data_IF_559902242896
#
_entry.id   IF_559902242896
#
_cell.length_a   1.000
_cell.length_b   1.000
_cell.length_c   1.000
_cell.angle_alpha   90.00
_cell.angle_beta   90.00
_cell.angle_gamma   90.00
#
_symmetry.space_group_name_H-M   'P 1'
#
loop_
_entity.id
_entity.type
_entity.pdbx_description
1 polymer ?
#
# COMPACT_ATOMS: atom_id res chain seq x y z
N UNK A 1 15.41 -22.06 -2.24
CA UNK A 1 14.53 -21.78 -1.05
C UNK A 1 13.21 -22.40 -1.28
N UNK A 2 12.27 -22.46 -0.87
CA UNK A 2 10.93 -22.83 -0.72
C UNK A 2 10.50 -21.34 -0.50
N UNK A 3 9.29 -21.14 -1.34
CA UNK A 3 9.17 -19.71 -1.68
C UNK A 3 7.81 -20.28 -0.43
N UNK A 4 7.31 -18.88 0.81
CA UNK A 4 6.75 -18.88 1.78
C UNK A 4 5.27 -18.10 1.41
N UNK A 5 4.08 -19.07 0.91
CA UNK A 5 3.24 -18.20 0.61
C UNK A 5 1.82 -17.79 1.97
N UNK A 6 0.94 -17.40 1.90
CA UNK A 6 0.87 -16.50 2.65
C UNK A 6 -1.46 -16.88 2.16
N UNK A 7 -2.00 -17.73 3.28
CA UNK A 7 -3.38 -17.59 3.01
C UNK A 7 -3.97 -16.95 3.78
N UNK A 8 -4.68 -15.92 4.00
CA UNK A 8 -5.78 -15.81 4.74
C UNK A 8 -7.16 -15.81 4.43
N UNK A 9 -8.27 -15.90 4.87
CA UNK A 9 -10.14 -16.56 4.63
C UNK A 9 -10.50 -15.98 5.47
N UNK A 10 -11.38 -14.89 5.08
CA UNK A 10 -12.17 -13.70 5.91
C UNK A 10 -11.50 -13.43 7.55
N UNK A 11 -12.08 -13.97 8.85
CA UNK A 11 -11.71 -13.90 10.14
C UNK A 11 -10.97 -15.30 10.46
N UNK A 12 -10.48 -15.98 9.42
CA UNK A 12 -9.47 -16.93 10.07
C UNK A 12 -8.06 -16.24 10.13
N UNK A 13 -7.28 -17.04 10.98
CA UNK A 13 -5.72 -16.72 11.47
C UNK A 13 -5.27 -17.29 10.22
N UNK A 14 -3.92 -16.42 9.98
CA UNK A 14 -3.30 -16.24 8.69
C UNK A 14 -2.04 -17.64 8.65
N UNK A 15 -2.79 -18.28 7.55
CA UNK A 15 -1.58 -19.66 7.46
C UNK A 15 -0.46 -19.12 6.23
N UNK A 16 0.47 -19.98 6.81
CA UNK A 16 1.82 -19.87 6.12
C UNK A 16 2.09 -21.10 5.60
N UNK A 17 2.21 -21.16 4.24
CA UNK A 17 1.96 -22.52 3.33
C UNK A 17 3.64 -22.96 2.53
N UNK A 18 4.16 -24.04 2.37
CA UNK A 18 5.21 -24.00 1.63
C UNK A 18 4.75 -24.58 0.46
N UNK A 19 4.80 -24.37 -0.94
CA UNK A 19 4.78 -25.16 -1.99
C UNK A 19 5.35 -26.08 -2.70
N UNK A 20 5.42 -27.34 -2.59
CA UNK A 20 6.39 -28.07 -3.40
C UNK A 20 5.80 -28.96 -4.44
N UNK A 21 5.86 -29.06 -5.78
CA UNK A 21 5.50 -30.10 -6.85
C UNK A 21 3.78 -29.69 -6.86
N UNK A 22 2.92 -28.80 -6.22
CA UNK A 22 1.59 -28.24 -6.21
C UNK A 22 1.11 -28.91 -5.41
N UNK A 23 1.95 -29.40 -4.36
CA UNK A 23 1.28 -29.85 -2.75
C UNK A 23 1.66 -28.60 -2.07
N UNK A 24 1.22 -28.52 -0.71
CA UNK A 24 1.13 -27.53 0.20
C UNK A 24 1.31 -27.90 1.77
N UNK A 25 2.67 -27.45 2.29
CA UNK A 25 2.37 -27.80 3.55
C UNK A 25 2.27 -26.31 4.34
N UNK A 26 1.39 -26.35 5.76
CA UNK A 26 1.07 -25.35 6.60
C UNK A 26 2.59 -25.35 7.20
N UNK A 27 2.99 -24.91 7.68
CA UNK A 27 4.83 -24.39 8.07
C UNK A 27 4.34 -23.45 9.63
N UNK A 28 2.71 -22.99 9.76
CA UNK A 28 2.59 -21.91 11.09
C UNK A 28 1.76 -23.09 11.96
N UNK A 29 1.28 -22.71 12.90
CA UNK A 29 0.71 -23.74 14.02
C UNK A 29 -0.90 -23.50 13.53
N UNK A 30 -1.20 -22.96 12.99
CA UNK A 30 -2.73 -22.51 12.55
C UNK A 30 -3.30 -23.46 11.60
N UNK A 31 -4.39 -24.39 12.31
CA UNK A 31 -5.27 -25.13 11.55
C UNK A 31 -6.24 -24.80 11.44
N UNK A 32 -7.00 -24.42 10.04
CA UNK A 32 -8.64 -23.80 10.19
C UNK A 32 -9.28 -25.20 9.39
N UNK A 33 -10.43 -24.66 10.43
CA UNK A 33 -11.44 -25.83 11.03
C UNK A 33 -11.57 -26.74 9.34
N UNK A 34 -11.79 -26.09 8.07
CA UNK A 34 -11.76 -26.43 6.73
C UNK A 34 -11.09 -27.08 6.07
N UNK A 35 -9.95 -27.06 7.08
CA UNK A 35 -8.94 -27.88 6.25
C UNK A 35 -8.77 -29.69 7.03
N UNK A 36 -9.42 -29.72 7.85
CA UNK A 36 -9.11 -30.80 9.27
C UNK A 36 -7.84 -31.29 9.93
N UNK A 37 -6.97 -32.25 10.28
CA UNK A 37 -6.10 -31.88 10.52
C UNK A 37 -4.90 -32.86 9.97
N UNK A 38 -5.07 -32.26 8.45
CA UNK A 38 -4.01 -32.57 7.74
C UNK A 38 -3.15 -31.53 6.68
N UNK A 39 -2.07 -31.26 8.22
CA UNK A 39 -1.21 -29.96 7.32
C UNK A 39 0.07 -30.31 6.72
N UNK A 40 0.08 -31.39 6.17
CA UNK A 40 1.22 -31.53 5.38
C UNK A 40 0.97 -32.02 3.44
N UNK A 41 1.46 -32.14 2.65
CA UNK A 41 0.89 -32.95 1.36
C UNK A 41 -0.56 -32.08 0.76
N UNK A 42 -1.09 -31.34 1.42
CA UNK A 42 -2.53 -30.56 1.12
C UNK A 42 -2.24 -29.97 -0.65
N UNK A 43 -3.24 -31.12 -1.25
CA UNK A 43 -3.41 -31.14 -2.74
C UNK A 43 -4.50 -29.03 -3.03
N UNK A 44 -4.11 -28.80 -3.85
CA UNK A 44 -4.59 -27.38 -4.33
C UNK A 44 -6.34 -28.03 -4.77
N UNK A 45 -6.65 -28.64 -4.62
CA UNK A 45 -8.15 -28.88 -4.58
C UNK A 45 -8.68 -28.67 -3.70
N UNK A 46 -8.00 -29.19 -2.36
CA UNK A 46 -8.50 -29.52 -1.10
C UNK A 46 -7.95 -27.67 -0.48
N UNK A 47 -7.13 -27.05 -0.88
CA UNK A 47 -7.16 -25.33 -0.66
C UNK A 47 -8.50 -25.20 -1.47
N UNK A 48 -8.64 -24.79 -2.67
CA UNK A 48 -9.89 -24.83 -3.43
C UNK A 48 -11.39 -24.61 -3.01
N UNK A 49 -12.03 -26.25 -1.83
CA UNK A 49 -12.76 -26.21 -1.57
C UNK A 49 -13.07 -25.59 -0.18
N UNK A 50 -11.98 -24.60 0.44
CA UNK A 50 -11.94 -23.41 1.17
C UNK A 50 -12.62 -22.28 1.13
N UNK A 51 -11.42 -22.00 -0.45
CA UNK A 51 -11.71 -20.73 -0.82
C UNK A 51 -12.92 -20.02 -1.58
N UNK A 52 -13.52 -21.25 -2.57
CA UNK A 52 -14.12 -20.97 -3.61
C UNK A 52 -15.53 -20.40 -3.13
N UNK A 53 -16.19 -21.09 -1.98
CA UNK A 53 -17.43 -20.69 -1.62
C UNK A 53 -17.22 -19.38 -1.20
N UNK A 54 -16.70 -19.26 -0.85
CA UNK A 54 -16.29 -17.53 -0.04
C UNK A 54 -16.21 -16.47 -1.24
N UNK A 55 -15.04 -16.84 -2.51
CA UNK A 55 -15.08 -16.03 -3.22
C UNK A 55 -16.48 -15.95 -3.98
N UNK A 56 -17.06 -16.85 -4.47
CA UNK A 56 -18.14 -17.21 -4.85
C UNK A 56 -19.33 -16.33 -4.45
N UNK A 57 -19.41 -16.12 -3.00
CA UNK A 57 -20.36 -15.55 -2.47
C UNK A 57 -19.96 -13.77 -2.52
N UNK A 58 -18.94 -13.74 -2.93
CA UNK A 58 -18.21 -12.10 -2.39
C UNK A 58 -19.01 -11.97 -4.13
N UNK A 59 -18.60 -12.76 -5.08
CA UNK A 59 -18.86 -12.35 -6.93
C UNK A 59 -20.18 -12.19 -7.18
N UNK A 60 -20.89 -13.19 -5.93
CA UNK A 60 -22.78 -13.22 -6.10
C UNK A 60 -23.34 -11.74 -5.67
N UNK A 61 -22.30 -10.60 -4.55
CA UNK A 61 -23.28 -9.47 -4.21
C UNK A 61 -23.73 -8.91 -5.24
N UNK A 62 -24.81 -8.30 -5.00
CA UNK A 62 -25.02 -7.01 -5.73
C UNK A 62 -24.39 -6.06 -5.77
N UNK A 63 -23.53 -5.67 -4.73
CA UNK A 63 -22.66 -4.27 -4.79
C UNK A 63 -21.18 -4.70 -4.34
N UNK A 64 -20.26 -5.35 -5.02
CA UNK A 64 -19.36 -5.46 -5.00
C UNK A 64 -18.64 -4.63 -5.34
N UNK A 65 -17.68 -3.89 -4.43
CA UNK A 65 -16.27 -3.26 -4.27
C UNK A 65 -15.32 -3.21 -3.73
N UNK A 66 -14.47 -3.18 -4.73
CA UNK A 66 -13.17 -3.59 -4.31
C UNK A 66 -12.11 -2.45 -3.91
N UNK A 67 -11.59 -2.63 -2.76
CA UNK A 67 -10.58 -1.24 -3.08
C UNK A 67 -9.16 -1.42 -2.25
N UNK A 68 -8.42 -1.21 -3.27
CA UNK A 68 -7.18 -1.62 -3.71
C UNK A 68 -6.39 -0.24 -3.09
N UNK A 69 -5.04 -0.78 -2.42
CA UNK A 69 -3.96 0.47 -2.10
C UNK A 69 -2.90 -0.07 -2.59
N UNK A 70 -1.58 0.78 -2.48
CA UNK A 70 -0.62 0.77 -3.06
C UNK A 70 0.00 -0.59 -2.88
N UNK A 71 0.00 -1.17 -1.63
CA UNK A 71 0.06 -2.32 -1.73
C UNK A 71 0.55 -3.15 -3.08
N UNK A 72 -1.00 -3.39 -3.35
CA UNK A 72 -1.27 -4.02 -4.83
C UNK A 72 -0.53 -4.03 -6.11
N UNK A 73 0.00 -2.54 -6.43
CA UNK A 73 0.69 -2.00 -7.30
C UNK A 73 1.52 -2.59 -6.88
N UNK A 74 2.49 -2.45 -5.80
CA UNK A 74 3.63 -2.92 -5.15
C UNK A 74 3.92 -4.51 -5.68
N UNK A 75 3.18 -5.53 -5.22
CA UNK A 75 3.00 -6.38 -5.56
C UNK A 75 3.25 -7.14 -7.07
N UNK A 76 1.82 -6.27 -8.00
CA UNK A 76 2.55 -6.10 -9.36
C UNK A 76 3.20 -5.69 -10.07
N UNK A 77 4.15 -4.87 -9.49
CA UNK A 77 5.74 -4.52 -10.04
C UNK A 77 6.54 -5.06 -9.61
N UNK A 78 6.75 -6.00 -8.53
CA UNK A 78 7.28 -7.50 -8.27
C UNK A 78 7.55 -8.17 -8.61
N UNK A 79 6.09 -8.82 -8.68
CA UNK A 79 5.83 -9.69 -9.79
C UNK A 79 6.25 -9.99 -11.38
N UNK A 80 6.04 -8.74 -11.97
CA UNK A 80 6.16 -8.35 -13.09
C UNK A 80 7.90 -8.18 -13.19
N UNK A 81 9.02 -7.97 -12.21
CA UNK A 81 10.18 -7.89 -12.16
C UNK A 81 10.36 -5.99 -12.41
N UNK A 82 9.22 -5.33 -12.74
CA UNK A 82 9.57 -4.06 -13.10
C UNK A 82 10.62 -3.12 -12.10
N UNK A 83 11.45 -2.61 -12.57
CA UNK A 83 12.22 -1.59 -11.72
C UNK A 83 11.64 0.08 -11.37
N UNK A 84 11.65 0.33 -9.78
CA UNK A 84 11.25 1.48 -9.35
C UNK A 84 10.88 1.12 -8.31
N UNK A 85 10.82 2.54 -7.32
CA UNK A 85 10.64 3.09 -5.86
C UNK A 85 9.14 2.92 -5.81
N UNK A 86 8.95 2.36 -4.34
CA UNK A 86 7.61 2.28 -4.08
C UNK A 86 7.24 3.91 -3.53
N UNK A 87 5.49 4.37 -4.52
CA UNK A 87 5.28 5.84 -4.35
C UNK A 87 4.97 6.37 -3.26
N UNK A 88 4.88 5.67 -1.87
CA UNK A 88 4.35 6.12 -0.74
C UNK A 88 5.26 6.38 0.17
N UNK A 89 6.69 6.86 -0.39
CA UNK A 89 7.42 7.35 0.81
C UNK A 89 7.53 8.48 0.70
N UNK A 90 8.04 9.16 2.20
CA UNK A 90 7.66 10.69 2.32
C UNK A 90 8.76 11.45 0.80
N UNK A 91 8.63 13.04 0.69
CA UNK A 91 9.28 13.05 -0.01
C UNK A 91 9.84 14.62 0.46
N UNK A 92 11.17 14.91 -0.48
CA UNK A 92 11.67 16.08 0.82
C UNK A 92 11.14 17.43 0.45
N UNK A 93 10.89 18.01 1.65
CA UNK A 93 10.08 19.52 1.78
C UNK A 93 10.98 20.63 2.02
N UNK A 94 10.98 21.60 1.40
CA UNK A 94 11.93 22.83 1.01
C UNK A 94 11.76 23.91 2.17
N UNK A 95 10.23 24.32 2.64
CA UNK A 95 9.97 25.44 3.54
C UNK A 95 10.75 25.11 4.50
N UNK A 96 10.69 26.63 5.35
CA UNK A 96 11.23 26.58 6.86
C UNK A 96 10.10 25.79 8.00
N UNK A 97 8.94 25.60 7.60
CA UNK A 97 8.23 24.66 8.29
C UNK A 97 8.29 23.29 8.27
N UNK A 98 9.63 22.54 7.44
CA UNK A 98 9.97 21.08 7.40
C UNK A 98 9.97 20.51 8.73
N UNK A 99 10.54 20.94 9.14
CA UNK A 99 10.86 19.66 10.50
C UNK A 99 9.45 20.14 11.01
N UNK A 100 8.54 20.77 11.34
CA UNK A 100 7.27 20.75 12.01
C UNK A 100 6.52 19.88 11.03
N UNK A 101 6.34 19.96 9.73
CA UNK A 101 5.51 19.04 9.00
C UNK A 101 5.98 17.83 9.03
N UNK A 102 7.42 17.28 9.16
CA UNK A 102 7.55 15.87 9.73
C UNK A 102 7.43 15.66 10.62
N UNK A 103 7.54 16.35 11.87
CA UNK A 103 7.08 16.00 13.07
C UNK A 103 5.77 15.35 13.39
N UNK A 104 4.76 16.74 12.63
CA UNK A 104 3.23 16.36 12.79
C UNK A 104 3.03 15.10 12.09
N UNK A 105 3.39 14.68 10.99
CA UNK A 105 3.56 13.69 10.36
C UNK A 105 3.66 12.53 11.05
N UNK A 106 5.05 12.24 10.99
CA UNK A 106 5.53 11.17 11.73
C UNK A 106 4.73 10.79 13.52
N UNK A 107 4.26 11.83 14.24
CA UNK A 107 3.38 12.10 15.16
C UNK A 107 2.20 11.06 14.81
N UNK A 108 1.39 11.30 13.08
CA UNK A 108 -0.12 10.86 13.32
C UNK A 108 0.93 9.48 12.30
N UNK A 109 1.51 9.16 11.60
CA UNK A 109 2.04 7.78 11.74
C UNK A 109 1.93 6.65 12.69
N UNK A 110 2.53 7.39 13.50
CA UNK A 110 2.94 6.53 15.10
C UNK A 110 1.57 6.27 15.31
N UNK A 111 0.40 6.81 16.00
CA UNK A 111 -0.53 6.76 16.14
C UNK A 111 -1.49 5.88 15.67
N UNK A 112 -1.03 5.89 14.03
CA UNK A 112 -2.10 4.76 12.87
C UNK A 112 -1.15 3.28 13.08
N UNK A 113 -0.13 3.33 13.95
CA UNK A 113 0.91 2.01 14.04
C UNK A 113 1.40 1.73 12.84
N UNK A 114 1.81 2.77 12.13
CA UNK A 114 2.76 2.72 10.97
C UNK A 114 4.00 3.04 11.20
N UNK A 115 4.76 3.59 12.54
CA UNK A 115 5.71 4.03 12.67
C UNK A 115 6.29 4.88 11.66
N UNK A 116 6.13 4.89 10.74
CA UNK A 116 7.19 6.19 9.68
C UNK A 116 6.13 7.06 8.92
N UNK A 117 6.10 7.93 8.81
CA UNK A 117 5.72 8.75 7.87
C UNK A 117 5.23 9.06 6.22
N UNK A 118 4.55 8.60 5.66
CA UNK A 118 3.96 8.64 4.23
C UNK A 118 3.72 9.45 3.12
N UNK A 119 4.07 10.28 2.08
CA UNK A 119 3.48 11.35 1.25
C UNK A 119 1.60 11.50 2.00
N UNK A 120 1.23 11.28 2.45
CA UNK A 120 -0.38 11.13 2.31
C UNK A 120 -0.36 12.18 3.97
N UNK A 121 0.79 11.58 5.11
CA UNK A 121 0.58 12.64 6.34
C UNK A 121 1.31 13.44 5.85
N UNK A 122 2.27 13.48 4.45
CA UNK A 122 2.83 15.12 4.61
C UNK A 122 1.47 15.85 3.82
N UNK A 123 1.45 15.63 2.90
CA UNK A 123 -0.24 15.85 2.09
C UNK A 123 -0.89 16.51 3.46
N UNK A 124 -1.29 15.93 3.73
CA UNK A 124 -2.54 16.08 5.05
C UNK A 124 -2.26 17.26 6.04
N UNK A 125 -0.65 17.13 6.95
CA UNK A 125 -0.24 18.07 7.30
C UNK A 125 0.26 19.36 7.15
N UNK A 126 0.79 19.76 5.76
CA UNK A 126 0.53 20.93 4.80
C UNK A 126 -0.79 20.88 4.42
N UNK A 127 -1.20 20.48 4.17
CA UNK A 127 -3.01 21.67 3.70
C UNK A 127 -3.41 22.09 5.00
N UNK A 128 -3.36 21.53 6.48
CA UNK A 128 -3.49 21.64 7.70
C UNK A 128 -2.77 22.64 8.35
N UNK A 129 -1.47 22.77 7.72
CA UNK A 129 -0.66 24.29 8.26
C UNK A 129 -0.75 25.08 7.24
N UNK A 130 -1.40 25.10 5.63
CA UNK A 130 -1.68 25.89 4.93
C UNK A 130 -3.26 27.02 5.32
N UNK A 131 -3.75 25.91 5.94
CA UNK A 131 -5.18 26.41 6.47
C UNK A 131 -5.12 27.28 7.65
N UNK A 132 -4.07 26.89 8.61
CA UNK A 132 -3.70 27.82 9.79
C UNK A 132 -3.13 29.18 9.34
N UNK A 133 -1.85 28.94 8.51
CA UNK A 133 -1.56 30.13 8.30
C UNK A 133 -3.08 31.24 7.35
N UNK A 134 -3.32 30.67 6.97
CA UNK A 134 -4.70 31.81 6.16
C UNK A 134 -5.80 32.20 7.08
N UNK A 135 -6.00 31.38 8.55
CA UNK A 135 -6.38 31.79 8.94
C UNK A 135 -6.10 33.06 10.21
N UNK A 136 -4.79 33.09 10.49
CA UNK A 136 -3.44 33.86 11.15
C UNK A 136 -3.75 34.99 9.87
N UNK A 137 -3.88 35.20 9.20
CA UNK A 137 -4.07 35.94 7.67
C UNK A 137 -2.22 36.27 7.03
N UNK A 138 -1.57 35.09 7.05
CA UNK A 138 -0.28 35.20 6.27
C UNK A 138 -0.46 35.03 4.69
N UNK A 139 -1.72 34.90 4.10
CA UNK A 139 -1.72 35.24 3.07
C UNK A 139 -1.94 36.14 2.35
N UNK A 140 -2.47 37.55 3.29
CA UNK A 140 -2.94 38.77 3.08
C UNK A 140 -1.49 39.62 3.59
N UNK A 141 -0.76 39.25 4.92
CA UNK A 141 -0.11 40.05 5.24
C UNK A 141 1.20 40.21 4.07
N UNK A 142 1.79 41.15 3.77
CA UNK A 142 3.38 41.12 2.52
C UNK A 142 4.48 40.70 3.09
N UNK A 143 4.82 40.76 4.58
CA UNK A 143 5.82 40.05 5.00
C UNK A 143 5.74 38.76 5.50
N UNK A 144 4.57 37.83 5.48
CA UNK A 144 4.35 36.42 5.66
C UNK A 144 3.93 35.78 4.29
N UNK A 145 3.56 36.37 3.72
CA UNK A 145 2.77 35.51 2.64
C UNK A 145 3.85 34.94 1.51
N UNK A 146 4.98 35.59 1.58
CA UNK A 146 6.72 34.22 0.93
C UNK A 146 6.33 33.03 1.87
N UNK A 147 6.61 32.83 2.81
CA UNK A 147 6.46 31.86 3.37
C UNK A 147 5.30 30.97 3.28
N UNK A 148 4.04 31.64 3.37
CA UNK A 148 3.04 30.72 3.14
C UNK A 148 2.98 30.00 1.52
N UNK A 149 3.54 31.45 0.62
CA UNK A 149 3.40 30.96 -0.97
C UNK A 149 4.72 29.50 -0.69
N UNK A 150 5.23 29.62 -0.19
CA UNK A 150 6.61 28.59 -0.45
C UNK A 150 6.04 27.28 0.29
N UNK A 151 5.10 27.52 1.17
CA UNK A 151 4.22 25.67 1.90
C UNK A 151 3.18 25.41 0.93
N UNK A 152 2.59 26.43 0.39
CA UNK A 152 2.25 25.89 -1.21
C UNK A 152 2.21 25.10 -2.25
N UNK A 153 3.62 26.16 -2.71
CA UNK A 153 4.49 25.67 -3.59
C UNK A 153 4.78 24.23 -3.33
N UNK A 154 5.40 23.62 -2.51
CA UNK A 154 6.41 22.71 -2.06
C UNK A 154 4.79 21.89 -2.08
N UNK A 155 3.78 22.06 -1.41
CA UNK A 155 2.41 20.95 -1.71
C UNK A 155 2.28 20.71 -3.10
N UNK A 156 2.45 21.66 -3.76
CA UNK A 156 1.98 21.11 -5.49
C UNK A 156 3.03 20.05 -5.87
N UNK A 157 4.40 20.88 -5.62
CA UNK A 157 5.38 20.04 -6.05
C UNK A 157 5.80 18.71 -5.66
N UNK A 158 5.59 18.49 -4.53
CA UNK A 158 4.94 17.02 -3.53
C UNK A 158 4.56 16.18 -4.49
N UNK A 159 3.05 16.78 -4.91
CA UNK A 159 2.09 16.08 -5.41
C UNK A 159 2.71 15.63 -7.19
N UNK A 160 2.79 16.83 -7.43
CA UNK A 160 3.31 16.45 -8.64
C UNK A 160 4.19 15.36 -8.79
N UNK A 161 5.55 15.34 -7.97
CA UNK A 161 6.48 14.09 -7.73
C UNK A 161 5.74 12.97 -7.59
N UNK A 162 4.70 13.24 -6.57
CA UNK A 162 3.96 11.46 -6.47
C UNK A 162 3.42 11.42 -7.59
N UNK A 163 2.80 12.06 -8.54
CA UNK A 163 1.78 11.59 -9.68
C UNK A 163 2.74 11.23 -10.66
N UNK A 164 4.08 11.64 -10.61
CA UNK A 164 5.48 11.08 -11.59
C UNK A 164 5.85 10.10 -11.29
N UNK A 165 6.14 9.54 -9.82
CA UNK A 165 6.41 8.23 -9.39
C UNK A 165 5.58 7.17 -9.77
N UNK A 166 4.21 7.53 -9.57
CA UNK A 166 2.73 6.44 -9.95
C UNK A 166 2.93 6.40 -11.53
N UNK A 167 3.21 7.03 -12.33
CA UNK A 167 3.13 7.07 -13.81
C UNK A 167 4.60 6.48 -14.04
N UNK A 168 5.70 6.42 -13.06
CA UNK A 168 6.52 5.85 -13.44
C UNK A 168 6.42 4.29 -12.97
N UNK A 169 6.12 4.18 -12.02
CA UNK A 169 5.50 2.83 -11.76
C UNK A 169 4.78 1.80 -12.35
N UNK A 170 3.64 2.40 -13.18
CA UNK A 170 2.80 2.13 -14.35
C UNK A 170 3.55 1.39 -15.17
N UNK A 171 4.14 2.43 -15.96
CA UNK A 171 5.24 2.42 -16.73
C UNK A 171 6.33 1.23 -16.78
N UNK A 172 6.80 0.80 -15.93
CA UNK A 172 7.80 0.15 -15.18
C UNK A 172 7.38 -1.39 -14.93
N UNK A 173 5.98 -1.54 -14.93
CA UNK A 173 5.27 -2.52 -15.00
C UNK A 173 4.74 -2.80 -16.20
N UNK A 174 4.17 -2.23 -17.51
CA UNK A 174 4.48 -2.09 -18.72
C UNK A 174 5.29 -2.52 -19.20
N UNK A 175 6.30 -2.48 -18.82
CA UNK A 175 8.10 -2.92 -19.70
C UNK A 175 8.49 -3.44 -19.37
N UNK A 176 7.70 -4.39 -18.21
CA UNK A 176 8.83 -4.92 -17.32
C UNK A 176 8.81 -6.88 -18.05
N UNK A 177 9.80 -7.39 -17.88
CA UNK A 177 9.82 -8.74 -18.82
C UNK A 177 9.16 -9.70 -18.67
N UNK A 178 8.00 -9.62 -16.93
CA UNK A 178 7.62 -10.87 -16.68
C UNK A 178 6.14 -10.15 -16.92
N UNK A 179 5.46 -9.24 -17.14
CA UNK A 179 4.66 -8.42 -17.12
C UNK A 179 3.14 -9.53 -17.20
N UNK A 180 3.11 -10.00 -18.18
CA UNK A 180 2.17 -11.24 -18.76
C UNK A 180 2.07 -12.31 -17.86
N UNK A 181 2.82 -12.60 -17.36
CA UNK A 181 3.01 -13.47 -15.85
C UNK A 181 2.27 -12.65 -14.62
N UNK A 182 2.32 -11.39 -14.32
CA UNK A 182 1.96 -10.56 -13.28
C UNK A 182 0.59 -10.44 -13.52
N UNK A 183 -0.12 -10.15 -14.79
CA UNK A 183 -1.01 -9.90 -14.70
C UNK A 183 -2.03 -11.24 -14.96
N UNK A 184 -1.64 -12.59 -15.24
CA UNK A 184 -2.37 -13.74 -14.84
C UNK A 184 -2.18 -14.37 -13.55
N UNK A 185 -1.98 -13.38 -12.60
CA UNK A 185 -2.11 -13.31 -11.16
C UNK A 185 -3.34 -12.55 -10.71
N UNK A 186 -3.33 -11.53 -11.24
CA UNK A 186 -4.91 -10.36 -10.99
C UNK A 186 -6.10 -11.16 -11.47
#
# INVERSE_FOLDING_TARGET
MAENNILKIRDDEIIILTCDDKKFTIINSQEPAWLGQNTSDIPLSVLRKGIEPWLTSLFQSEHLSVLTGNGLSTAVQFLAKGSGNTAMTGQSITTDFKDLISSAAKKTAIKSGRGEENIEDQIRTMNELIRGLEILGHDEDEREKDEYKKVCDDLINLIKSFTDDISGIERSIATAPDRDKAFGYL
#
